data_IF_266375377628
#
_entry.id   IF_266375377628
#
_cell.length_a   1.000
_cell.length_b   1.000
_cell.length_c   1.000
_cell.angle_alpha   90.00
_cell.angle_beta   90.00
_cell.angle_gamma   90.00
#
_symmetry.space_group_name_H-M   'P 1'
#
loop_
_entity.id
_entity.type
_entity.pdbx_description
1 polymer ?
#
# COMPACT_ATOMS: atom_id res chain seq x y z
N UNK A 1 -12.92 -12.16 -26.11
CA UNK A 1 -12.01 -10.94 -25.97
C UNK A 1 -10.52 -11.25 -25.00
N UNK A 2 -10.02 -12.20 -25.05
CA UNK A 2 -9.17 -12.10 -23.88
C UNK A 2 -8.15 -10.60 -23.28
N UNK A 3 -7.84 -10.32 -22.41
CA UNK A 3 -7.53 -8.97 -22.23
C UNK A 3 -5.80 -9.95 -21.70
N UNK A 4 -4.44 -9.02 -22.82
CA UNK A 4 -3.38 -9.50 -22.63
C UNK A 4 -2.30 -9.41 -21.56
N UNK A 5 -2.45 -10.15 -20.22
CA UNK A 5 -1.71 -9.92 -19.51
C UNK A 5 -0.70 -10.08 -19.86
N UNK A 6 0.57 -9.63 -19.84
CA UNK A 6 1.76 -8.88 -20.02
C UNK A 6 2.36 -9.41 -18.50
N UNK A 7 3.22 -10.67 -17.68
CA UNK A 7 3.79 -10.95 -16.80
C UNK A 7 4.96 -10.64 -16.94
N UNK A 8 5.89 -9.78 -16.21
CA UNK A 8 7.67 -9.45 -16.27
C UNK A 8 8.27 -9.62 -15.21
N UNK A 9 9.31 -10.71 -15.28
CA UNK A 9 10.40 -10.77 -14.66
C UNK A 9 11.65 -10.21 -14.40
N UNK A 10 11.75 -9.48 -13.20
CA UNK A 10 12.57 -8.26 -13.26
C UNK A 10 14.31 -8.99 -12.93
N UNK A 11 14.73 -8.93 -13.68
CA UNK A 11 16.16 -8.83 -13.88
C UNK A 11 17.07 -7.63 -13.67
N UNK A 12 17.81 -7.57 -12.27
CA UNK A 12 18.33 -7.13 -12.07
C UNK A 12 19.81 -6.35 -13.11
N UNK A 13 19.70 -5.14 -13.26
CA UNK A 13 21.00 -4.59 -14.26
C UNK A 13 20.56 -3.38 -14.50
N UNK A 14 20.61 -2.34 -13.94
CA UNK A 14 20.95 -0.56 -14.97
C UNK A 14 21.71 -0.53 -15.75
N UNK A 15 22.04 -1.33 -17.20
CA UNK A 15 22.76 -0.32 -18.19
C UNK A 15 22.02 0.60 -19.01
N UNK A 16 22.22 1.79 -19.69
CA UNK A 16 21.66 2.20 -20.26
C UNK A 16 21.67 1.81 -21.93
N UNK A 17 20.36 1.44 -22.38
CA UNK A 17 20.52 1.39 -23.51
C UNK A 17 19.07 1.70 -24.21
N UNK A 18 18.50 2.74 -24.89
CA UNK A 18 17.20 3.27 -25.16
C UNK A 18 16.60 2.12 -26.31
N UNK A 19 16.09 1.19 -25.83
CA UNK A 19 15.00 0.72 -25.99
C UNK A 19 13.87 1.31 -26.52
N UNK A 20 13.08 1.01 -28.41
CA UNK A 20 12.21 1.53 -28.52
C UNK A 20 11.34 2.16 -27.66
N UNK A 21 10.69 3.61 -28.23
CA UNK A 21 9.75 4.41 -27.66
C UNK A 21 8.40 3.23 -27.20
N UNK A 22 8.08 2.29 -25.76
CA UNK A 22 6.96 1.62 -25.42
C UNK A 22 6.62 2.29 -24.24
N UNK A 23 5.46 2.30 -24.51
CA UNK A 23 4.35 3.00 -23.26
C UNK A 23 4.75 2.47 -21.92
N UNK A 24 5.58 2.15 -21.18
CA UNK A 24 6.78 1.81 -20.22
C UNK A 24 6.84 2.59 -19.33
N UNK A 25 6.77 3.99 -19.98
CA UNK A 25 6.83 5.40 -19.09
C UNK A 25 6.01 4.78 -17.75
N UNK A 26 6.00 4.77 -16.62
CA UNK A 26 4.67 4.88 -15.52
C UNK A 26 4.00 5.76 -15.15
N UNK A 27 2.92 6.20 -14.55
CA UNK A 27 2.76 7.63 -14.42
C UNK A 27 3.19 8.53 -13.99
N UNK A 28 2.94 9.97 -14.43
CA UNK A 28 3.58 10.46 -14.97
C UNK A 28 3.94 11.28 -13.67
N UNK A 29 5.11 11.67 -13.13
CA UNK A 29 5.40 11.99 -11.75
C UNK A 29 4.43 13.51 -11.05
N UNK A 30 4.20 13.12 -9.56
CA UNK A 30 2.78 13.51 -9.40
C UNK A 30 1.11 13.07 -9.36
N UNK A 31 0.98 11.88 -10.15
CA UNK A 31 0.06 11.50 -10.32
C UNK A 31 -0.41 9.78 -10.10
N UNK A 32 0.44 9.23 -9.35
CA UNK A 32 0.78 7.63 -9.32
C UNK A 32 0.25 7.94 -7.61
N UNK A 33 -1.04 6.75 -7.58
CA UNK A 33 -1.70 5.86 -6.12
C UNK A 33 -0.64 4.81 -6.49
N UNK A 34 -0.77 4.22 -5.00
CA UNK A 34 -0.16 2.99 -4.74
C UNK A 34 -1.23 2.10 -4.21
N UNK A 35 -1.02 0.93 -4.66
CA UNK A 35 -2.23 0.49 -4.15
C UNK A 35 -1.61 -1.07 -3.83
N UNK A 36 -1.85 -1.92 -2.55
CA UNK A 36 -1.91 -2.92 -2.27
C UNK A 36 -2.88 -3.96 -1.93
N UNK A 37 -3.10 -5.28 -2.76
CA UNK A 37 -3.80 -6.13 -2.31
C UNK A 37 -3.40 -7.30 -1.96
N UNK A 38 -3.96 -7.69 -0.46
CA UNK A 38 -3.54 -8.80 0.19
C UNK A 38 -4.37 -9.90 -0.22
N UNK A 39 -4.39 -11.23 -0.39
CA UNK A 39 -4.35 -12.75 -1.28
C UNK A 39 -3.99 -13.66 -0.67
N UNK A 40 -4.64 -14.10 0.06
CA UNK A 40 -4.74 -15.47 0.75
C UNK A 40 -5.38 -16.90 -0.20
N UNK A 41 -4.27 -18.13 -0.08
CA UNK A 41 -4.72 -19.13 -1.14
C UNK A 41 -4.81 -20.26 0.14
N UNK A 42 -5.75 -20.56 0.85
CA UNK A 42 -5.86 -22.03 1.96
C UNK A 42 -4.90 -22.84 0.98
N UNK A 43 -4.60 -24.12 2.02
CA UNK A 43 -3.70 -25.08 1.11
C UNK A 43 -5.27 -26.52 0.60
N UNK A 44 -6.33 -26.08 0.83
CA UNK A 44 -6.75 -26.61 -0.30
C UNK A 44 -7.30 -26.45 -0.88
N UNK A 45 -6.56 -24.52 -1.70
CA UNK A 45 -7.37 -24.26 -3.16
C UNK A 45 -8.17 -22.91 -2.84
N UNK A 46 -8.83 -23.04 -1.77
CA UNK A 46 -9.67 -21.85 -1.92
C UNK A 46 -8.78 -20.43 -1.49
N UNK A 47 -9.32 -19.46 -2.53
CA UNK A 47 -8.60 -18.15 -2.52
C UNK A 47 -9.49 -16.82 -2.05
N UNK A 48 -9.16 -16.14 -1.06
CA UNK A 48 -9.33 -14.84 -0.74
C UNK A 48 -8.89 -13.79 -1.47
N UNK A 49 -9.47 -12.44 -1.46
CA UNK A 49 -9.05 -10.99 -1.42
C UNK A 49 -9.25 -10.05 -0.77
N UNK A 50 -8.56 -9.24 0.08
CA UNK A 50 -8.10 -8.27 0.72
C UNK A 50 -8.73 -7.04 0.31
N UNK A 51 -9.50 -5.90 0.98
CA UNK A 51 -9.60 -4.85 0.57
C UNK A 51 -8.34 -3.83 -0.01
N UNK A 52 -8.67 -2.82 -0.89
CA UNK A 52 -7.29 -2.15 -1.28
C UNK A 52 -6.70 -1.26 -0.07
N UNK A 53 -5.40 -1.31 0.32
CA UNK A 53 -4.42 -0.85 0.77
C UNK A 53 -3.84 0.44 0.13
N UNK A 54 -3.80 2.06 0.48
CA UNK A 54 -3.35 2.77 -0.60
C UNK A 54 -2.08 2.75 0.11
N UNK A 55 -1.06 3.17 -0.28
CA UNK A 55 0.41 3.74 0.21
C UNK A 55 0.13 5.01 0.15
N UNK A 56 -0.64 5.78 1.30
CA UNK A 56 -0.73 7.35 1.23
C UNK A 56 0.52 8.32 1.47
N UNK A 57 1.46 7.38 2.26
CA UNK A 57 2.95 8.49 2.39
C UNK A 57 3.96 8.21 2.57
N UNK A 58 4.80 8.00 1.43
CA UNK A 58 5.69 7.45 0.87
C UNK A 58 6.96 8.45 1.03
N UNK A 59 8.43 7.58 1.49
CA UNK A 59 9.66 8.43 1.78
C UNK A 59 10.69 7.59 0.95
N UNK A 60 11.44 8.40 -0.31
CA UNK A 60 12.15 7.65 -0.91
C UNK A 60 11.60 6.05 -1.52
N UNK A 61 12.26 4.88 -1.14
CA UNK A 61 11.23 3.48 -1.18
C UNK A 61 10.53 2.96 0.23
N UNK A 62 10.07 4.17 1.14
CA UNK A 62 9.48 3.61 2.57
C UNK A 62 7.68 4.03 2.22
N UNK A 63 7.27 2.82 2.82
CA UNK A 63 5.87 3.51 2.77
C UNK A 63 5.68 4.20 4.86
N UNK A 64 5.51 5.16 5.00
CA UNK A 64 5.20 5.79 5.98
C UNK A 64 3.80 5.92 6.50
N UNK A 65 2.91 5.71 5.67
CA UNK A 65 1.07 6.15 6.32
C UNK A 65 0.73 4.53 5.20
N UNK A 66 0.24 4.02 5.50
CA UNK A 66 -1.39 3.04 4.57
C UNK A 66 -2.38 2.92 5.47
N UNK A 67 -3.29 3.28 4.41
CA UNK A 67 -4.97 3.43 4.63
C UNK A 67 -5.43 2.33 4.00
N UNK A 68 -6.48 1.63 4.48
CA UNK A 68 -7.56 0.87 4.08
C UNK A 68 -8.88 0.71 4.42
N UNK A 69 -10.37 1.33 4.14
CA UNK A 69 -9.97 0.91 2.25
C UNK A 69 -9.38 2.22 1.94
N UNK A 70 -8.62 2.16 1.14
CA UNK A 70 -8.19 3.34 -0.11
C UNK A 70 -9.50 4.48 0.08
N UNK A 71 -8.82 5.66 0.36
CA UNK A 71 -9.55 6.74 0.03
C UNK A 71 -10.12 7.19 -0.95
N UNK A 72 -10.94 7.56 -1.16
CA UNK A 72 -11.47 7.58 -2.76
C UNK A 72 -11.17 6.65 -3.38
N UNK A 73 -11.24 5.89 -3.90
CA UNK A 73 -11.14 4.70 -4.85
C UNK A 73 -12.27 4.00 -5.27
N UNK A 74 -12.62 4.32 -6.90
CA UNK A 74 -13.81 3.96 -6.92
C UNK A 74 -13.98 2.66 -7.03
N UNK A 75 -15.19 1.94 -5.90
CA UNK A 75 -15.70 0.48 -5.94
C UNK A 75 -15.56 -0.40 -7.12
N UNK A 76 -15.47 0.35 -8.15
CA UNK A 76 -15.36 -0.40 -9.82
C UNK A 76 -13.85 -0.90 -9.65
N UNK A 77 -13.03 -0.11 -9.55
CA UNK A 77 -11.75 -0.25 -9.89
C UNK A 77 -11.10 -1.11 -8.67
N UNK A 78 -11.14 -0.49 -7.88
CA UNK A 78 -11.08 -1.72 -6.40
C UNK A 78 -11.67 -3.36 -6.53
N UNK A 79 -12.51 -3.80 -7.22
CA UNK A 79 -13.15 -4.59 -7.64
C UNK A 79 -12.26 -5.38 -8.98
N UNK A 80 -11.59 -4.76 -9.82
CA UNK A 80 -10.88 -5.13 -10.77
C UNK A 80 -9.48 -4.74 -10.42
N UNK A 81 -8.72 -4.65 -9.44
CA UNK A 81 -7.85 -4.64 -8.53
C UNK A 81 -7.69 -6.03 -8.08
N UNK A 82 -8.94 -6.40 -7.77
CA UNK A 82 -9.03 -7.00 -6.29
C UNK A 82 -9.17 -8.96 -7.30
N UNK A 83 -10.16 -8.71 -8.74
CA UNK A 83 -9.49 -10.14 -9.28
C UNK A 83 -8.57 -9.93 -9.88
N UNK A 84 -7.70 -8.97 -10.81
CA UNK A 84 -6.45 -9.50 -11.48
C UNK A 84 -5.32 -9.99 -9.76
N UNK A 85 -5.35 -9.31 -8.47
CA UNK A 85 -4.81 -9.67 -7.74
C UNK A 85 -5.26 -10.86 -7.49
N UNK A 86 -6.21 -11.79 -7.33
CA UNK A 86 -6.51 -13.53 -7.41
C UNK A 86 -5.59 -14.14 -8.84
N UNK A 87 -5.88 -13.70 -9.69
CA UNK A 87 -5.60 -13.88 -10.95
C UNK A 87 -3.69 -14.18 -11.33
N UNK A 88 -3.18 -12.99 -10.82
CA UNK A 88 -1.74 -13.10 -9.96
C UNK A 88 -1.49 -14.46 -9.37
N UNK A 89 -2.25 -14.12 -8.39
CA UNK A 89 -1.89 -15.77 -7.41
C UNK A 89 -2.43 -16.82 -7.63
N UNK A 90 -3.23 -17.13 -8.68
CA UNK A 90 -3.81 -18.26 -9.04
C UNK A 90 -2.32 -18.63 -10.40
N UNK A 91 -2.37 -18.30 -11.16
CA UNK A 91 -1.34 -18.18 -12.34
C UNK A 91 0.11 -18.35 -11.80
N UNK A 92 0.51 -17.90 -10.79
CA UNK A 92 1.73 -17.89 -10.00
C UNK A 92 1.84 -19.21 -8.92
N UNK A 93 0.91 -19.85 -8.75
CA UNK A 93 0.61 -20.57 -7.94
C UNK A 93 1.19 -20.78 -6.14
N UNK A 94 0.13 -19.44 -5.72
CA UNK A 94 0.90 -18.88 -4.40
C UNK A 94 -0.22 -20.18 -3.45
N UNK A 95 0.44 -19.91 -2.20
CA UNK A 95 0.04 -20.73 -1.36
C UNK A 95 0.30 -20.01 -0.05
N UNK A 96 -0.21 -19.78 1.14
CA UNK A 96 -0.54 -18.67 2.21
C UNK A 96 -0.84 -17.84 1.57
N UNK A 97 -0.07 -16.41 2.20
CA UNK A 97 -0.40 -15.15 1.89
C UNK A 97 0.51 -14.41 0.76
N UNK A 98 0.09 -13.14 0.36
CA UNK A 98 0.48 -12.79 -0.90
C UNK A 98 0.39 -11.60 -0.56
N UNK A 99 0.87 -10.39 -1.57
CA UNK A 99 0.91 -9.52 -2.12
C UNK A 99 1.14 -8.71 -3.24
N UNK A 100 -0.38 -8.20 -3.85
CA UNK A 100 -0.28 -7.76 -5.45
C UNK A 100 0.07 -6.30 -5.09
N UNK A 101 0.56 -5.54 -5.47
CA UNK A 101 1.31 -4.06 -5.68
C UNK A 101 0.96 -3.49 -7.08
N UNK A 102 0.52 -2.66 -6.78
CA UNK A 102 -0.36 -2.05 -8.67
C UNK A 102 0.55 -0.40 -8.25
N UNK A 103 0.41 -0.03 -9.23
CA UNK A 103 0.64 2.11 -9.44
C UNK A 103 -1.05 2.16 -10.35
N UNK A 104 -1.45 3.02 -9.81
CA UNK A 104 -2.39 3.62 -11.05
C UNK A 104 -2.34 5.03 -11.27
N UNK A 105 -2.82 5.64 -12.36
CA UNK A 105 -2.66 6.78 -12.48
C UNK A 105 -4.36 7.37 -12.26
N UNK A 106 -4.33 8.14 -11.57
CA UNK A 106 -5.44 8.87 -11.04
C UNK A 106 -6.20 9.72 -11.89
N UNK A 107 -5.48 9.69 -13.23
CA UNK A 107 -6.34 10.79 -14.53
C UNK A 107 -7.08 9.84 -15.41
N UNK A 108 -6.08 8.86 -16.03
CA UNK A 108 -6.66 7.84 -16.86
C UNK A 108 -7.63 6.75 -16.10
N UNK A 109 -7.08 6.32 -15.18
CA UNK A 109 -7.76 5.03 -14.38
C UNK A 109 -7.15 4.08 -14.59
N UNK A 110 -5.91 4.02 -15.60
CA UNK A 110 -4.78 2.99 -15.79
C UNK A 110 -4.52 2.45 -14.43
N UNK A 111 -4.22 1.30 -14.50
CA UNK A 111 -3.45 0.71 -13.65
C UNK A 111 -2.88 -0.41 -13.69
N UNK A 112 -1.42 -0.53 -12.64
CA UNK A 112 -0.58 -1.33 -13.60
C UNK A 112 0.07 -2.48 -11.82
N UNK A 113 0.62 -3.86 -12.68
CA UNK A 113 0.70 -4.26 -11.88
C UNK A 113 2.70 -4.05 -11.78
N UNK A 114 2.63 -3.48 -10.53
CA UNK A 114 4.29 -2.91 -9.96
C UNK A 114 5.31 -3.98 -9.32
N UNK A 115 4.77 -4.70 -8.43
CA UNK A 115 5.12 -6.03 -7.69
C UNK A 115 4.10 -7.08 -7.44
N UNK A 116 4.53 -8.37 -7.28
CA UNK A 116 4.19 -9.52 -6.58
C UNK A 116 4.37 -10.24 -6.11
N UNK A 117 4.43 -10.36 -4.68
CA UNK A 117 5.13 -11.25 -3.80
C UNK A 117 4.38 -12.08 -2.90
N UNK A 118 4.78 -13.32 -2.83
CA UNK A 118 4.40 -14.52 -1.81
C UNK A 118 4.88 -14.50 -0.30
N UNK A 119 4.62 -14.47 0.94
CA UNK A 119 5.28 -14.27 2.07
C UNK A 119 5.38 -15.91 1.95
N UNK A 120 6.31 -16.03 2.62
CA UNK A 120 7.04 -17.30 2.95
C UNK A 120 6.13 -17.87 4.64
N UNK A 121 5.28 -18.79 3.83
CA UNK A 121 4.62 -19.20 5.30
C UNK A 121 5.41 -19.11 6.46
N UNK A 122 5.35 -18.04 7.71
CA UNK A 122 5.72 -18.34 8.60
C UNK A 122 5.09 -19.65 9.67
N UNK A 123 5.23 -20.42 9.45
CA UNK A 123 4.79 -21.57 10.73
C UNK A 123 4.45 -21.07 11.84
N UNK A 124 3.35 -21.14 11.92
CA UNK A 124 2.18 -20.72 13.67
C UNK A 124 1.59 -19.27 13.90
N UNK A 125 1.53 -18.36 12.84
CA UNK A 125 1.13 -17.26 13.15
C UNK A 125 -0.33 -17.74 12.40
N UNK A 126 -1.25 -17.31 13.31
CA UNK A 126 -3.17 -17.55 12.79
C UNK A 126 -2.87 -16.72 11.88
N UNK A 127 -3.64 -16.95 10.84
CA UNK A 127 -3.77 -16.11 9.51
C UNK A 127 -4.84 -15.43 9.77
N UNK A 128 -4.83 -14.03 10.25
CA UNK A 128 -5.72 -13.30 10.16
C UNK A 128 -6.41 -13.02 8.86
N UNK A 129 -7.49 -13.42 8.46
CA UNK A 129 -8.34 -12.70 7.08
C UNK A 129 -7.15 -11.63 6.19
N UNK A 130 -7.27 -11.50 5.27
CA UNK A 130 -6.55 -10.52 4.37
C UNK A 130 -7.02 -9.08 4.46
N UNK A 131 -8.32 -8.98 5.08
CA UNK A 131 -8.63 -7.75 5.67
C UNK A 131 -8.85 -7.06 7.24
N UNK A 132 -8.52 -6.28 8.04
CA UNK A 132 -9.11 -5.94 9.31
C UNK A 132 -10.24 -5.90 9.16
N UNK A 133 -10.78 -7.00 10.63
CA UNK A 133 -12.49 -6.52 10.62
C UNK A 133 -13.09 -5.29 11.37
N UNK A 134 -12.03 -4.40 11.08
CA UNK A 134 -12.64 -2.67 11.44
C UNK A 134 -12.98 -2.46 9.74
N UNK A 135 -14.15 -1.42 9.66
CA UNK A 135 -14.27 -0.94 8.47
C UNK A 135 -12.94 0.15 8.38
N UNK A 136 -12.48 0.86 8.72
CA UNK A 136 -11.08 1.72 8.59
C UNK A 136 -10.07 1.28 9.46
N UNK A 137 -8.99 0.79 8.65
CA UNK A 137 -7.80 1.13 9.32
C UNK A 137 -6.56 1.91 9.02
N UNK A 138 -5.52 2.26 9.43
CA UNK A 138 -3.82 3.36 9.35
C UNK A 138 -3.33 2.28 9.98
N UNK A 139 -2.09 1.59 9.08
CA UNK A 139 -0.74 1.56 9.18
C UNK A 139 0.28 2.60 9.16
N UNK A 140 1.08 2.94 10.03
CA UNK A 140 2.35 4.46 10.09
C UNK A 140 3.41 3.34 10.73
N UNK A 141 4.30 3.42 9.59
CA UNK A 141 6.06 3.22 10.42
C UNK A 141 6.38 4.53 10.94
N UNK A 142 6.90 4.17 12.39
CA UNK A 142 7.46 5.02 13.06
C UNK A 142 9.48 4.60 12.84
N UNK A 143 10.40 4.77 12.40
CA UNK A 143 11.46 4.86 12.29
C UNK A 143 12.53 5.26 13.69
N UNK A 144 12.61 4.54 14.60
CA UNK A 144 13.18 5.06 15.97
C UNK A 144 14.36 6.00 16.10
N UNK A 145 15.14 5.80 14.69
CA UNK A 145 16.39 6.93 14.66
C UNK A 145 17.40 6.67 13.09
N UNK A 146 17.94 7.37 13.00
CA UNK A 146 18.50 7.69 11.80
C UNK A 146 18.92 6.36 11.43
N UNK A 147 19.41 5.75 12.24
CA UNK A 147 20.29 4.36 11.73
C UNK A 147 18.67 2.89 11.27
N UNK A 148 18.59 3.25 9.80
CA UNK A 148 17.88 2.15 8.87
C UNK A 148 18.04 0.80 9.72
N UNK A 149 19.23 0.46 10.19
CA UNK A 149 19.15 -1.21 10.88
C UNK A 149 18.46 -0.79 12.00
N UNK A 150 18.15 -0.55 12.72
CA UNK A 150 17.39 -0.65 14.22
C UNK A 150 16.24 -0.76 14.19
N UNK A 151 15.11 -1.60 14.69
CA UNK A 151 13.81 -1.73 14.90
C UNK A 151 12.64 -0.84 15.05
N UNK A 152 12.13 -1.02 13.56
CA UNK A 152 10.94 -0.21 13.08
C UNK A 152 9.75 -0.57 13.73
N UNK A 153 9.37 0.41 14.72
CA UNK A 153 7.25 0.34 15.37
C UNK A 153 7.27 0.49 14.47
N UNK A 154 5.83 -0.22 14.35
CA UNK A 154 4.38 -0.04 13.22
C UNK A 154 3.34 -0.39 14.36
N UNK A 155 2.62 0.83 14.12
CA UNK A 155 1.16 1.50 14.85
C UNK A 155 0.32 1.09 13.64
N UNK A 156 -0.65 -0.03 13.95
CA UNK A 156 -1.82 -0.24 13.30
C UNK A 156 -3.01 0.48 14.45
N UNK A 157 -3.70 1.49 13.61
CA UNK A 157 -5.09 2.15 13.90
C UNK A 157 -6.53 1.83 13.36
N UNK A 158 -6.98 1.11 14.18
CA UNK A 158 -8.66 0.77 13.48
C UNK A 158 -9.74 1.84 13.71
N UNK A 159 -10.83 2.35 13.30
CA UNK A 159 -11.55 2.20 13.32
C UNK A 159 -13.26 2.74 12.49
N UNK A 160 -14.12 2.75 13.37
CA UNK A 160 -15.60 2.44 12.50
C UNK A 160 -15.71 3.22 11.55
N UNK A 161 -14.72 4.82 11.29
CA UNK A 161 -15.21 5.75 10.54
C UNK A 161 -13.34 5.66 10.16
N UNK A 162 -13.31 6.85 9.40
CA UNK A 162 -12.22 7.04 8.37
C UNK A 162 -11.39 8.14 9.70
N UNK A 163 -12.45 8.95 9.67
CA UNK A 163 -12.17 10.49 10.46
C UNK A 163 -11.88 9.88 12.30
N UNK A 164 -12.41 8.84 12.93
CA UNK A 164 -12.38 8.17 14.08
C UNK A 164 -10.83 7.08 13.68
N UNK A 165 -10.46 6.83 13.16
CA UNK A 165 -9.26 6.24 13.35
C UNK A 165 -7.99 7.37 13.16
N UNK A 166 -8.09 8.35 12.42
CA UNK A 166 -7.32 9.07 12.50
C UNK A 166 -7.21 9.95 13.71
N UNK A 167 -8.44 10.47 14.59
CA UNK A 167 -8.16 10.71 15.72
C UNK A 167 -7.49 9.70 16.52
N UNK A 168 -7.94 8.99 16.77
CA UNK A 168 -7.51 7.72 17.37
C UNK A 168 -5.53 7.56 16.86
N UNK A 169 -5.51 7.52 15.75
CA UNK A 169 -3.52 7.52 15.66
C UNK A 169 -3.45 9.25 16.29
N UNK A 170 -3.74 10.14 15.60
CA UNK A 170 -3.15 11.23 16.67
C UNK A 170 -2.76 11.31 17.89
N UNK A 171 -3.61 10.54 18.74
CA UNK A 171 -3.75 10.25 20.10
C UNK A 171 -2.56 9.11 20.15
N UNK A 172 -2.94 8.13 19.67
CA UNK A 172 -1.81 7.25 19.75
C UNK A 172 -0.49 7.71 19.62
N UNK A 173 -0.31 8.08 18.65
CA UNK A 173 0.81 8.95 18.49
C UNK A 173 1.99 9.81 19.51
N UNK A 174 0.56 10.89 19.96
CA UNK A 174 1.08 11.65 21.10
C UNK A 174 0.94 10.99 22.34
N UNK A 175 0.67 9.71 22.77
CA UNK A 175 1.00 9.81 23.94
C UNK A 175 2.25 8.58 23.92
N UNK A 176 3.16 8.24 22.47
CA UNK A 176 3.87 7.19 22.27
C UNK A 176 5.07 7.61 23.16
N UNK A 177 5.73 7.16 23.98
CA UNK A 177 7.01 7.10 24.59
C UNK A 177 7.98 7.03 24.16
N UNK A 178 9.22 7.60 23.89
CA UNK A 178 10.59 7.04 23.47
C UNK A 178 11.09 8.13 22.15
N UNK A 179 12.14 8.18 21.77
CA UNK A 179 12.96 9.15 20.83
C UNK A 179 12.39 9.26 19.28
N UNK A 180 11.69 8.61 19.19
CA UNK A 180 11.04 8.78 17.87
C UNK A 180 10.53 10.02 17.01
N UNK A 181 11.23 11.55 17.67
CA UNK A 181 10.67 12.85 17.92
C UNK A 181 10.22 13.51 16.31
N UNK A 182 11.28 13.19 15.72
CA UNK A 182 11.44 13.45 14.26
C UNK A 182 10.17 12.86 13.21
N UNK A 183 10.31 11.22 13.22
CA UNK A 183 9.09 10.91 12.46
C UNK A 183 7.66 11.00 13.09
N UNK A 184 7.49 10.87 14.43
CA UNK A 184 6.14 11.09 15.14
C UNK A 184 5.54 12.72 14.81
N UNK A 185 6.59 13.87 14.51
CA UNK A 185 6.01 15.37 14.44
C UNK A 185 5.78 15.24 13.46
N UNK A 186 6.58 14.47 12.07
CA UNK A 186 6.06 14.41 10.99
C UNK A 186 4.79 14.23 10.34
N UNK A 187 4.94 13.04 11.21
CA UNK A 187 3.43 11.70 11.08
C UNK A 187 2.23 12.72 11.54
N UNK A 188 2.37 13.17 12.47
CA UNK A 188 1.10 13.78 13.16
C UNK A 188 0.77 15.01 12.29
N UNK A 189 1.94 16.30 11.59
CA UNK A 189 1.86 16.95 10.88
C UNK A 189 1.20 16.77 10.12
N UNK A 190 1.69 15.08 9.60
CA UNK A 190 0.90 15.11 7.73
C UNK A 190 -0.90 14.32 7.96
N UNK A 191 -0.84 14.04 9.07
CA UNK A 191 -2.40 13.21 9.40
C UNK A 191 -3.24 14.30 9.81
N UNK A 192 -2.47 15.40 10.21
CA UNK A 192 -3.26 16.50 10.23
C UNK A 192 -3.66 17.57 9.57
N UNK A 193 -3.14 17.49 8.60
CA UNK A 193 -3.31 18.50 7.36
C UNK A 193 -4.49 18.50 6.45
N UNK A 194 -5.15 19.49 6.02
CA UNK A 194 -6.59 19.57 5.86
C UNK A 194 -6.47 18.54 4.12
N UNK A 195 -5.11 18.24 3.47
CA UNK A 195 -4.73 17.48 2.28
C UNK A 195 -5.16 15.89 2.12
N UNK A 196 -4.30 15.71 3.67
CA UNK A 196 -4.39 14.44 3.89
C UNK A 196 -5.88 14.07 3.90
N UNK A 197 -6.58 14.70 5.75
CA UNK A 197 -8.00 14.80 5.58
C UNK A 197 -9.07 14.90 4.57
N UNK A 198 -9.00 15.29 3.35
CA UNK A 198 -9.55 15.56 2.76
C UNK A 198 -9.51 14.15 1.46
N UNK A 199 -8.72 13.19 1.77
CA UNK A 199 -8.25 12.02 1.22
C UNK A 199 -7.04 12.41 -0.04
N UNK A 200 -6.32 13.45 0.11
CA UNK A 200 -4.94 13.45 -1.12
C UNK A 200 -3.81 12.28 -0.46
N UNK A 201 -3.32 11.80 -1.49
CA UNK A 201 -2.41 10.77 -1.62
C UNK A 201 -1.00 10.83 -2.30
N UNK A 202 0.25 10.78 -1.60
CA UNK A 202 1.33 10.58 -2.46
C UNK A 202 1.99 12.29 -2.77
N UNK A 203 2.66 11.47 -4.14
CA UNK A 203 2.46 12.52 -4.50
C UNK A 203 2.10 14.24 -4.60
N UNK A 204 0.73 14.19 -4.66
CA UNK A 204 -0.11 15.35 -4.54
C UNK A 204 -0.36 15.37 -3.38
N UNK A 205 -0.55 14.95 -2.07
CA UNK A 205 -0.03 15.43 -0.81
C UNK A 205 1.00 16.38 -0.58
N UNK A 206 2.30 16.30 -0.77
CA UNK A 206 3.39 16.42 -0.90
C UNK A 206 3.56 17.62 -1.82
N UNK A 207 2.76 17.99 -2.97
CA UNK A 207 2.69 19.36 -3.47
C UNK A 207 1.42 20.10 -2.55
N UNK A 208 0.82 19.62 -1.92
CA UNK A 208 -0.42 20.21 -1.41
C UNK A 208 0.18 20.62 0.21
N UNK A 209 1.13 20.08 0.71
CA UNK A 209 1.84 20.68 2.10
C UNK A 209 2.97 21.12 1.77
N UNK A 210 3.86 21.32 0.50
CA UNK A 210 4.92 21.54 0.37
C UNK A 210 5.32 23.25 0.35
#
# INVERSE_FOLDING_TARGET
MGAKVSTVMSSRGATSRRGPPTDYAGPAAGRERRLDIHVFVSETGELATGRAWERCVWREARVLIAECPAPHLPSSVEAALRTIAADVARDRGWQGMGTVAFSLDDRSGVFRVSDAQAQPNAAGSPVAGPDPDAAHALEMRIDGCVDRRLPCTRLLVCGATRGEALRRAYRALSEMPGPAGVDRAFLMNRIASRAYCSGLTGTRLDQAVG
#
